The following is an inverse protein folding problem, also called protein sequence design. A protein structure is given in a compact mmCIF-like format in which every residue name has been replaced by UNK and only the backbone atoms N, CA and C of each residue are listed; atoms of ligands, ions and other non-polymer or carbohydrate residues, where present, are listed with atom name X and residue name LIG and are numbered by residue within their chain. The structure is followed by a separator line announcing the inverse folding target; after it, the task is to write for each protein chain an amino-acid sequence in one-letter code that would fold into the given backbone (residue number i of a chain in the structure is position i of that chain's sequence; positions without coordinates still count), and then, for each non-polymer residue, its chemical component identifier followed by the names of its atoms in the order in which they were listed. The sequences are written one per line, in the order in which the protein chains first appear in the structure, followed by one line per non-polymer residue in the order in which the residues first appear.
data_IF_125328051138
#
_entry.id   IF_125328051138
#
_cell.length_a   1.000
_cell.length_b   1.000
_cell.length_c   1.000
_cell.angle_alpha   90.00
_cell.angle_beta   90.00
_cell.angle_gamma   90.00
#
_symmetry.space_group_name_H-M   'P 1'
#
loop_
_entity.id
_entity.type
_entity.pdbx_description
1 polymer ?
#
# COMPACT_ATOMS: atom_id res chain seq x y z
N UNK A 1 -9.33 -15.22 -16.98
CA UNK A 1 -9.29 -14.01 -17.15
C UNK A 1 -8.25 -13.60 -18.19
N UNK A 2 -8.99 -12.34 -19.40
CA UNK A 2 -8.16 -11.76 -20.17
C UNK A 2 -7.05 -10.62 -19.53
N UNK A 3 -6.13 -10.71 -20.06
CA UNK A 3 -5.24 -9.99 -18.95
C UNK A 3 -5.37 -8.24 -19.53
N UNK A 4 -6.11 -8.50 -21.06
CA UNK A 4 -6.10 -6.63 -21.10
C UNK A 4 -7.44 -6.33 -20.77
N UNK A 5 -8.51 -7.36 -20.62
CA UNK A 5 -9.71 -6.82 -20.19
C UNK A 5 -8.99 -6.28 -18.51
N UNK A 6 -8.58 -7.09 -17.55
CA UNK A 6 -8.01 -6.72 -16.50
C UNK A 6 -7.46 -5.62 -16.21
N UNK A 7 -6.42 -5.18 -17.33
CA UNK A 7 -5.36 -3.80 -16.87
C UNK A 7 -6.57 -2.56 -17.55
N UNK A 8 -8.13 -2.88 -18.66
CA UNK A 8 -8.68 -2.11 -19.13
C UNK A 8 -9.91 -1.49 -17.90
N UNK A 9 -9.82 -2.75 -17.07
CA UNK A 9 -11.41 -2.68 -16.69
C UNK A 9 -11.21 -2.12 -15.06
N UNK A 10 -9.47 -2.50 -14.56
CA UNK A 10 -9.11 -1.24 -13.43
C UNK A 10 -9.71 0.11 -12.85
N UNK A 11 -10.07 0.39 -11.88
CA UNK A 11 -10.38 1.71 -11.42
C UNK A 11 -10.52 1.49 -9.77
N UNK A 12 -10.58 2.96 -9.12
CA UNK A 12 -9.91 2.71 -8.00
C UNK A 12 -11.29 2.68 -7.15
N UNK A 13 -11.71 1.84 -6.46
CA UNK A 13 -12.81 1.66 -5.27
C UNK A 13 -12.55 2.36 -3.84
N UNK A 14 -13.40 3.48 -3.57
CA UNK A 14 -13.15 3.87 -2.24
C UNK A 14 -13.54 3.63 -1.11
N UNK A 15 -14.07 2.09 -1.42
CA UNK A 15 -14.55 1.11 0.27
C UNK A 15 -14.93 0.35 -0.51
N UNK A 16 -14.13 -0.82 0.39
CA UNK A 16 -14.28 -2.25 0.09
C UNK A 16 -15.12 -3.15 1.44
N UNK A 17 -15.32 -4.38 1.06
CA UNK A 17 -15.92 -4.90 1.90
C UNK A 17 -15.07 -6.25 2.17
N UNK A 18 -15.66 -6.89 3.59
CA UNK A 18 -14.95 -8.84 3.56
C UNK A 18 -15.84 -9.59 2.41
N UNK A 19 -14.87 -10.69 2.20
CA UNK A 19 -13.85 -10.84 2.74
C UNK A 19 -12.49 -10.28 2.08
N UNK A 20 -11.54 -9.96 2.80
CA UNK A 20 -10.30 -9.68 2.19
C UNK A 20 -9.75 -11.51 1.39
N UNK A 21 -8.91 -10.75 0.60
CA UNK A 21 -8.18 -11.87 0.12
C UNK A 21 -7.24 -12.99 1.29
N UNK A 22 -7.78 -14.47 0.98
CA UNK A 22 -6.48 -15.18 1.69
C UNK A 22 -5.13 -15.21 1.59
N UNK A 23 -4.62 -15.67 2.49
CA UNK A 23 -2.81 -16.35 2.61
C UNK A 23 -2.62 -16.35 1.41
N UNK A 24 -3.19 -17.39 0.81
CA UNK A 24 -2.76 -17.87 -0.47
C UNK A 24 -2.81 -17.46 -1.79
N UNK A 25 -3.59 -16.31 -1.73
CA UNK A 25 -4.36 -15.69 -2.79
C UNK A 25 -3.18 -14.64 -2.56
N UNK A 26 -2.92 -13.90 -0.99
CA UNK A 26 -1.84 -12.78 -1.16
C UNK A 26 -0.80 -13.38 -1.73
N UNK A 27 -0.33 -14.55 -1.25
CA UNK A 27 1.12 -15.28 -2.09
C UNK A 27 1.36 -14.87 -3.14
N UNK A 28 -0.03 -15.63 -4.14
CA UNK A 28 -0.16 -15.03 -5.65
C UNK A 28 0.56 -13.46 -6.18
N UNK A 29 -0.32 -12.71 -5.27
CA UNK A 29 0.19 -11.18 -5.75
C UNK A 29 1.10 -10.95 -5.46
N UNK A 30 1.91 -11.25 -4.36
CA UNK A 30 3.04 -11.03 -4.14
C UNK A 30 4.21 -11.87 -4.89
N UNK A 31 3.70 -13.04 -5.07
CA UNK A 31 5.01 -13.52 -6.34
C UNK A 31 4.47 -12.64 -7.65
N UNK A 32 3.52 -12.21 -7.92
CA UNK A 32 3.40 -11.24 -9.14
C UNK A 32 4.30 -9.68 -8.95
N UNK A 33 3.95 -9.04 -7.74
CA UNK A 33 4.20 -8.06 -7.19
C UNK A 33 6.31 -8.11 -7.88
N UNK A 34 6.88 -9.51 -7.32
CA UNK A 34 8.13 -9.60 -7.52
C UNK A 34 8.78 -10.04 -8.76
N UNK A 35 7.65 -9.68 -10.10
CA UNK A 35 8.24 -9.84 -11.61
C UNK A 35 8.07 -8.31 -11.74
N UNK A 36 8.48 -7.10 -11.09
CA UNK A 36 8.58 -5.59 -11.14
C UNK A 36 9.92 -6.28 -11.82
N UNK A 37 10.37 -5.20 -12.71
CA UNK A 37 11.82 -4.64 -13.22
C UNK A 37 12.68 -4.06 -11.66
N UNK A 38 13.27 -4.97 -11.59
CA UNK A 38 14.28 -4.74 -10.45
C UNK A 38 16.18 -4.50 -10.55
N UNK A 39 16.22 -3.41 -11.33
CA UNK A 39 17.98 -3.09 -11.51
C UNK A 39 19.02 -3.93 -10.23
N UNK A 40 19.86 -4.76 -11.22
CA UNK A 40 20.53 -5.44 -9.85
C UNK A 40 20.42 -6.57 -8.77
N UNK A 41 19.16 -6.53 -8.97
CA UNK A 41 18.21 -7.14 -7.68
C UNK A 41 18.48 -7.05 -6.21
N UNK A 42 18.43 -5.92 -6.40
CA UNK A 42 18.04 -4.41 -4.64
C UNK A 42 17.04 -5.08 -3.84
N UNK A 43 15.76 -5.71 -4.49
CA UNK A 43 14.36 -6.10 -3.71
C UNK A 43 14.06 -4.77 -2.70
N UNK A 44 13.83 -3.76 -3.49
CA UNK A 44 13.86 -2.44 -3.01
C UNK A 44 12.03 -2.56 -1.68
N UNK A 45 11.46 -3.31 -2.62
CA UNK A 45 9.65 -3.34 -2.16
C UNK A 45 9.57 -4.35 -0.83
N UNK A 46 8.88 -3.62 -0.05
CA UNK A 46 8.46 -4.49 1.39
C UNK A 46 6.89 -4.18 1.27
N UNK A 47 6.48 -4.94 1.69
CA UNK A 47 4.74 -5.25 1.66
C UNK A 47 4.70 -5.81 3.00
N UNK A 48 3.44 -4.70 3.80
CA UNK A 48 3.13 -5.16 5.35
C UNK A 48 1.88 -5.05 4.98
N UNK A 49 1.10 -6.64 5.96
CA UNK A 49 -0.51 -6.61 5.63
C UNK A 49 -0.65 -6.08 6.89
N UNK A 50 -1.76 -4.77 6.93
CA UNK A 50 -2.65 -4.72 8.37
C UNK A 50 -4.15 -4.96 7.97
N UNK A 51 -4.56 -6.02 9.13
CA UNK A 51 -5.73 -6.71 9.50
C UNK A 51 -6.59 -6.15 10.64
N UNK A 52 -7.61 -6.49 11.06
CA UNK A 52 -8.16 -6.73 12.22
C UNK A 52 -7.83 -5.42 12.81
N UNK A 53 -7.24 -6.04 14.00
CA UNK A 53 -6.87 -4.81 15.40
C UNK A 53 -5.88 -4.22 15.38
N UNK A 54 -4.88 -4.80 13.27
CA UNK A 54 -4.23 -3.83 13.09
C UNK A 54 -4.63 -2.32 12.44
N UNK A 55 -5.82 -2.79 12.05
CA UNK A 55 -6.34 -1.44 11.41
C UNK A 55 -6.75 -0.32 12.64
N UNK A 56 -7.30 -0.66 13.78
CA UNK A 56 -7.77 0.29 14.91
C UNK A 56 -6.32 0.67 15.20
N UNK A 57 -4.99 0.30 15.27
CA UNK A 57 -3.46 1.01 15.64
C UNK A 57 -3.34 1.79 14.37
N UNK A 58 -3.15 1.19 13.05
CA UNK A 58 -3.67 2.39 12.16
C UNK A 58 -4.39 3.66 12.04
N UNK A 59 -5.46 3.39 12.76
CA UNK A 59 -6.64 4.45 12.84
C UNK A 59 -5.96 5.41 14.36
N UNK A 60 -5.44 4.86 15.09
CA UNK A 60 -4.92 5.77 16.26
C UNK A 60 -3.65 7.11 15.26
N UNK A 61 -2.53 6.01 15.28
CA UNK A 61 -1.63 6.50 14.13
C UNK A 61 -2.14 7.87 13.50
N UNK A 62 -3.36 7.49 12.52
CA UNK A 62 -3.52 8.75 11.75
C UNK A 62 -4.69 9.83 12.38
N UNK A 63 -5.24 9.36 13.19
CA UNK A 63 -6.11 10.34 14.08
C UNK A 63 -5.05 11.43 14.74
N UNK A 64 -3.52 10.66 15.50
CA UNK A 64 -2.69 11.24 16.23
C UNK A 64 -1.56 11.98 14.85
N UNK A 65 -1.45 11.96 13.63
CA UNK A 65 -0.76 12.57 13.01
C UNK A 65 -1.88 13.89 12.47
N UNK A 66 -2.85 13.73 12.12
CA UNK A 66 -4.05 14.72 11.68
C UNK A 66 -4.24 15.26 13.14
N UNK A 67 -4.05 15.07 14.35
CA UNK A 67 -4.15 16.11 15.55
C UNK A 67 -2.93 17.65 15.41
N UNK A 68 -1.92 16.35 15.31
CA UNK A 68 -0.41 16.98 15.55
C UNK A 68 0.47 17.85 14.42
N UNK A 69 -0.26 17.43 12.83
CA UNK A 69 0.51 18.09 11.88
C UNK A 69 -0.21 18.58 10.96
N UNK A 70 -1.83 18.78 11.45
CA UNK A 70 -2.46 19.97 10.82
C UNK A 70 -3.12 21.14 11.27
N UNK A 71 -2.56 22.30 10.57
CA UNK A 71 -3.28 23.41 11.19
C UNK A 71 -4.43 23.53 11.44
N UNK A 72 -5.42 23.99 12.51
CA UNK A 72 -6.33 24.41 12.21
C UNK A 72 -7.63 22.98 11.97
N UNK A 73 -7.23 21.82 11.88
CA UNK A 73 -8.14 20.49 11.83
C UNK A 73 -9.53 20.31 13.00
N UNK A 74 -10.53 20.67 11.38
CA UNK A 74 -11.52 20.76 12.76
C UNK A 74 -12.25 18.89 13.06
N UNK A 75 -12.87 18.95 14.18
CA UNK A 75 -13.47 17.03 14.46
C UNK A 75 -13.75 16.42 13.13
N UNK A 76 -14.47 17.09 12.12
CA UNK A 76 -14.93 16.12 10.74
C UNK A 76 -13.67 15.54 9.85
N UNK A 77 -12.45 16.61 9.46
CA UNK A 77 -11.35 15.89 9.61
C UNK A 77 -10.09 14.91 10.28
N UNK A 78 -10.61 15.35 11.53
CA UNK A 78 -10.09 14.45 12.42
C UNK A 78 -10.37 12.77 12.70
N UNK A 79 -11.98 13.05 12.33
CA UNK A 79 -12.78 11.84 11.99
C UNK A 79 -12.76 10.84 10.54
N UNK A 80 -12.43 11.61 9.90
CA UNK A 80 -12.02 11.50 7.84
C UNK A 80 -10.54 10.99 8.31
N UNK A 81 -9.62 11.37 9.09
CA UNK A 81 -8.36 10.43 9.37
C UNK A 81 -8.35 9.29 9.80
N UNK A 82 -9.29 9.19 11.22
CA UNK A 82 -8.98 8.49 12.20
C UNK A 82 -10.10 7.06 11.04
N UNK A 83 -11.27 7.54 10.01
CA UNK A 83 -11.63 6.11 9.57
C UNK A 83 -11.64 6.03 8.29
N UNK A 84 -9.98 6.62 7.98
CA UNK A 84 -9.65 6.02 6.75
C UNK A 84 -8.96 4.68 6.14
N UNK A 85 -8.53 4.07 7.41
CA UNK A 85 -8.25 2.30 7.47
C UNK A 85 -9.53 1.71 7.38
N UNK A 86 -10.38 1.90 7.31
CA UNK A 86 -11.67 0.73 7.64
C UNK A 86 -12.32 1.13 6.61
N UNK A 87 -11.75 1.64 5.68
CA UNK A 87 -12.77 2.15 4.34
C UNK A 87 -12.17 0.42 3.35
N UNK A 88 -11.32 -0.39 3.74
CA UNK A 88 -11.15 -2.12 3.75
C UNK A 88 -10.78 -2.34 4.36
N UNK A 89 -10.94 -4.11 3.98
CA UNK A 89 -10.79 -5.08 5.66
C UNK A 89 -9.27 -5.67 5.77
N UNK A 90 -8.64 -5.01 4.74
CA UNK A 90 -6.96 -5.24 4.87
C UNK A 90 -6.19 -4.03 3.96
N UNK A 91 -5.25 -3.62 4.52
CA UNK A 91 -4.69 -2.15 3.97
C UNK A 91 -3.22 -2.71 3.89
N UNK A 92 -3.03 -2.22 2.70
CA UNK A 92 -1.25 -3.39 2.72
C UNK A 92 -0.29 -1.98 2.45
N UNK A 93 0.45 -1.48 3.24
CA UNK A 93 1.44 -0.94 3.46
C UNK A 93 3.00 -0.91 2.81
N UNK A 94 3.14 -0.37 1.41
CA UNK A 94 4.07 -0.59 0.67
C UNK A 94 5.62 0.53 0.94
N UNK A 95 6.69 -0.33 1.13
CA UNK A 95 7.73 0.32 1.53
C UNK A 95 8.62 0.33 0.16
N UNK A 96 8.99 1.53 0.14
CA UNK A 96 10.44 1.49 -1.04
C UNK A 96 11.60 1.28 0.17
N UNK A 97 12.30 0.15 -0.12
CA UNK A 97 13.84 0.52 0.88
C UNK A 97 14.82 0.73 -0.04
N UNK A 98 15.05 1.67 -0.03
CA UNK A 98 16.13 2.12 -1.46
C UNK A 98 18.03 1.84 -0.49
N UNK A 99 18.31 1.31 -1.33
CA UNK A 99 19.79 0.96 -1.00
C UNK A 99 20.67 1.74 -1.63
N UNK A 100 21.56 2.54 -0.73
CA UNK A 100 23.14 2.98 -1.91
C UNK A 100 23.69 2.29 -2.59
N UNK A 101 23.59 2.39 -4.13
CA UNK A 101 24.33 1.67 -5.40
C UNK A 101 25.21 2.46 -6.13
N UNK A 102 26.07 2.32 -6.71
CA UNK A 102 26.89 2.56 -7.71
C UNK A 102 26.47 3.17 -8.99
N UNK A 103 26.09 2.14 -9.09
CA UNK A 103 25.03 1.73 -10.84
C UNK A 103 23.46 2.05 -10.67
N UNK A 104 22.69 1.73 -9.89
CA UNK A 104 20.97 1.97 -9.12
C UNK A 104 20.94 3.09 -8.56
N UNK A 105 20.55 4.71 -9.22
CA UNK A 105 20.07 5.30 -8.80
C UNK A 105 18.87 5.37 -7.78
N UNK A 106 18.25 5.70 -6.64
CA UNK A 106 17.40 5.62 -5.86
C UNK A 106 15.74 6.05 -6.55
N UNK A 107 15.94 6.72 -8.03
CA UNK A 107 15.01 7.05 -8.40
C UNK A 107 14.14 5.99 -9.21
N UNK A 108 15.16 4.59 -9.32
CA UNK A 108 15.15 3.85 -10.34
C UNK A 108 14.51 2.61 -9.32
N UNK A 109 14.68 2.95 -7.93
CA UNK A 109 14.24 1.88 -6.96
C UNK A 109 13.08 2.33 -6.56
N UNK A 110 12.57 3.23 -6.50
CA UNK A 110 11.04 3.86 -6.06
C UNK A 110 10.52 2.98 -7.28
N UNK A 111 10.86 3.77 -8.75
CA UNK A 111 10.01 3.20 -9.88
C UNK A 111 9.39 1.83 -9.64
N UNK A 112 10.59 0.69 -9.23
CA UNK A 112 10.54 -0.52 -9.42
C UNK A 112 9.50 -1.07 -8.44
N UNK A 113 9.32 0.01 -7.33
CA UNK A 113 8.08 -0.26 -6.07
C UNK A 113 7.05 0.29 -6.63
N UNK A 114 6.83 1.64 -7.37
CA UNK A 114 5.78 1.74 -8.05
C UNK A 114 5.23 0.54 -9.23
N UNK A 115 6.00 0.23 -10.16
CA UNK A 115 5.83 -0.62 -10.62
C UNK A 115 5.23 -2.46 -10.10
N UNK A 116 6.27 -2.68 -9.04
CA UNK A 116 5.31 -3.71 -8.29
C UNK A 116 3.68 -3.76 -7.44
N UNK A 117 3.80 -2.39 -7.36
CA UNK A 117 2.50 -2.13 -6.93
C UNK A 117 1.15 -1.63 -7.97
N UNK A 118 0.85 -1.76 -9.27
CA UNK A 118 0.35 -2.00 -9.71
C UNK A 118 0.50 -3.31 -10.81
#
# INVERSE_FOLDING_TARGET
MDAIKNILSRNSISKLTEPHPSSEEMDLVYKAALRAPDHAWLRPSQFIEITGNGLDKLSKIFEKYAKENIQDINEQKIAKYKNAPYRAPMVIVIISSVKKHKKVPEIEQILSTAAATQ
#
